data_IF_643389788680
#
_entry.id   IF_643389788680
#
_cell.length_a   1.000
_cell.length_b   1.000
_cell.length_c   1.000
_cell.angle_alpha   90.00
_cell.angle_beta   90.00
_cell.angle_gamma   90.00
#
_symmetry.space_group_name_H-M   'P 1'
#
loop_
_entity.id
_entity.type
_entity.pdbx_description
1 polymer ?
#
# COMPACT_ATOMS: atom_id res chain seq x y z
N UNK A 1 -6.40 26.63 -27.54
CA UNK A 1 -5.45 26.56 -26.64
C UNK A 1 -5.90 27.15 -24.73
N UNK A 2 -6.98 26.97 -24.69
CA UNK A 2 -7.22 25.48 -24.16
C UNK A 2 -6.26 24.96 -23.13
N UNK A 3 -6.50 25.19 -21.65
CA UNK A 3 -7.09 24.57 -20.57
C UNK A 3 -8.11 23.73 -19.78
N UNK A 4 -8.00 22.60 -19.91
CA UNK A 4 -8.89 21.80 -19.61
C UNK A 4 -8.87 21.37 -18.13
N UNK A 5 -10.15 21.76 -17.49
CA UNK A 5 -10.21 21.78 -15.70
C UNK A 5 -10.06 20.38 -15.52
N UNK A 6 -9.24 19.75 -14.82
CA UNK A 6 -9.45 18.89 -13.60
C UNK A 6 -10.69 18.57 -13.08
N UNK A 7 -11.44 17.33 -13.15
CA UNK A 7 -12.78 16.59 -12.85
C UNK A 7 -13.36 17.08 -11.18
N UNK A 8 -12.30 17.54 -10.84
CA UNK A 8 -12.62 17.37 -9.02
C UNK A 8 -12.58 19.09 -8.19
N UNK A 9 -12.96 20.22 -8.86
CA UNK A 9 -13.14 21.33 -8.29
C UNK A 9 -14.78 21.72 -8.38
N UNK A 10 -15.28 20.81 -8.59
CA UNK A 10 -16.99 21.00 -8.60
C UNK A 10 -18.40 20.46 -7.56
N UNK A 11 -17.92 20.57 -6.55
CA UNK A 11 -18.81 20.43 -5.75
C UNK A 11 -18.62 21.29 -4.31
N UNK A 12 -19.16 22.76 -4.18
CA UNK A 12 -18.77 23.33 -3.10
C UNK A 12 -19.04 25.10 -2.93
N UNK A 13 -20.04 25.69 -3.37
CA UNK A 13 -20.42 26.15 -3.65
C UNK A 13 -22.18 26.30 -3.90
N UNK A 14 -22.73 27.17 -3.54
CA UNK A 14 -24.01 27.69 -3.30
C UNK A 14 -24.97 27.50 -1.91
N UNK A 15 -24.78 29.00 -1.43
CA UNK A 15 -26.04 29.52 -0.53
C UNK A 15 -25.75 29.33 0.74
N UNK A 16 -26.04 30.26 1.94
CA UNK A 16 -26.11 31.87 1.16
C UNK A 16 -26.24 32.25 3.08
N UNK A 17 -25.34 33.78 3.43
CA UNK A 17 -24.95 34.31 4.02
C UNK A 17 -26.64 34.33 5.07
N UNK A 18 -26.66 34.57 6.37
CA UNK A 18 -26.90 35.92 7.06
C UNK A 18 -26.06 35.74 8.34
N UNK A 19 -25.32 37.03 8.45
CA UNK A 19 -24.46 37.37 9.63
C UNK A 19 -25.57 38.33 10.90
N UNK A 20 -24.89 38.00 12.03
CA UNK A 20 -25.63 38.80 12.74
C UNK A 20 -23.66 38.60 13.74
N UNK A 21 -23.15 40.11 13.83
CA UNK A 21 -22.75 41.16 14.69
C UNK A 21 -22.92 40.78 15.86
N UNK A 22 -21.47 40.46 17.17
CA UNK A 22 -21.18 41.36 18.66
C UNK A 22 -19.86 41.13 18.72
N UNK A 23 -18.85 42.33 18.25
CA UNK A 23 -18.04 42.81 18.53
C UNK A 23 -17.63 42.35 20.07
N UNK A 24 -16.03 42.32 20.07
CA UNK A 24 -15.20 42.29 21.14
C UNK A 24 -13.72 42.31 20.65
N UNK A 25 -13.29 43.87 20.67
CA UNK A 25 -11.76 43.50 20.56
C UNK A 25 -10.91 43.01 20.48
N UNK A 26 -10.00 42.32 20.30
CA UNK A 26 -8.19 42.43 20.51
C UNK A 26 -7.41 42.35 18.97
N UNK A 27 -6.86 43.90 18.74
CA UNK A 27 -6.09 43.83 17.48
C UNK A 27 -5.00 42.95 17.88
N UNK A 28 -4.31 41.84 17.49
CA UNK A 28 -3.24 41.54 17.35
C UNK A 28 -2.93 41.30 16.01
N UNK A 29 -2.03 42.29 15.24
CA UNK A 29 -1.52 42.45 14.10
C UNK A 29 -0.07 41.87 14.06
N UNK A 30 -0.75 40.20 13.50
CA UNK A 30 0.89 39.46 12.62
C UNK A 30 0.47 39.15 11.74
N UNK A 31 1.09 39.72 10.20
CA UNK A 31 0.66 39.10 9.14
C UNK A 31 1.36 37.84 9.18
N UNK A 32 0.82 36.49 9.08
CA UNK A 32 0.86 35.68 8.55
C UNK A 32 1.04 35.50 7.31
N UNK A 33 2.39 35.90 6.80
CA UNK A 33 2.87 35.35 5.35
C UNK A 33 2.09 33.70 4.75
N UNK A 34 1.38 33.84 4.00
CA UNK A 34 1.26 32.25 3.27
C UNK A 34 2.45 31.65 4.33
N UNK A 35 2.55 30.73 4.89
CA UNK A 35 3.38 29.39 4.87
C UNK A 35 3.98 28.74 3.66
N UNK A 36 4.81 29.22 2.50
CA UNK A 36 5.08 28.39 1.65
C UNK A 36 5.10 26.43 1.87
N UNK A 37 4.14 26.02 1.30
CA UNK A 37 3.93 25.05 1.17
C UNK A 37 4.94 24.32 0.66
N UNK A 38 5.74 23.56 1.61
CA UNK A 38 7.11 22.75 1.66
C UNK A 38 6.40 21.70 0.91
N UNK A 39 6.98 22.09 -0.68
CA UNK A 39 6.12 20.69 -1.33
C UNK A 39 7.50 19.51 -1.10
N UNK A 40 7.35 18.59 -0.03
CA UNK A 40 8.45 17.54 -0.05
C UNK A 40 8.81 17.49 -1.29
N UNK A 41 9.97 17.89 -1.55
CA UNK A 41 10.91 17.63 -2.71
C UNK A 41 11.58 16.20 -2.74
N UNK A 42 11.72 15.01 -1.13
CA UNK A 42 12.24 14.43 -1.73
C UNK A 42 11.49 13.16 -0.83
N UNK A 43 10.38 13.17 -1.84
CA UNK A 43 9.51 11.95 -0.99
C UNK A 43 9.33 10.88 -2.40
N UNK A 44 10.48 10.66 -2.41
CA UNK A 44 10.86 9.81 -3.45
C UNK A 44 11.77 8.31 -3.07
N UNK A 45 12.17 8.57 -1.47
CA UNK A 45 12.53 7.59 -0.77
C UNK A 45 12.58 5.87 -0.84
N UNK A 46 12.90 4.84 -0.13
CA UNK A 46 12.70 3.72 0.39
C UNK A 46 11.73 3.58 1.89
N UNK A 47 11.96 4.98 2.37
CA UNK A 47 11.40 5.07 3.59
C UNK A 47 9.84 5.14 3.60
N UNK A 48 9.45 5.69 2.21
CA UNK A 48 8.37 6.60 2.43
C UNK A 48 7.24 5.31 1.66
N UNK A 49 7.80 4.08 1.03
CA UNK A 49 6.63 2.85 1.10
C UNK A 49 6.29 2.31 2.94
N UNK A 50 4.41 1.99 2.68
CA UNK A 50 4.46 1.25 4.01
C UNK A 50 5.31 -0.51 3.85
N UNK A 51 5.75 0.15 5.04
CA UNK A 51 6.39 -1.22 5.55
C UNK A 51 5.40 -2.87 6.25
N UNK A 52 4.48 -2.21 7.02
CA UNK A 52 3.76 -3.40 7.51
C UNK A 52 2.41 -2.99 7.44
N UNK A 53 1.97 -4.23 7.19
CA UNK A 53 0.47 -4.96 7.33
C UNK A 53 0.03 -4.48 9.12
N UNK A 54 -1.01 -4.06 9.63
CA UNK A 54 -1.67 -3.69 10.20
C UNK A 54 -3.12 -4.38 10.97
N UNK A 55 -3.14 -4.97 12.20
CA UNK A 55 -4.39 -5.59 12.50
C UNK A 55 -4.56 -4.97 14.15
N UNK A 56 -5.75 -4.88 14.17
CA UNK A 56 -5.98 -4.27 15.48
C UNK A 56 -6.15 -5.86 17.03
N UNK A 57 -5.06 -5.64 18.20
CA UNK A 57 -5.30 -6.41 18.98
C UNK A 57 -6.63 -6.73 20.11
N UNK A 58 -6.85 -7.80 20.75
CA UNK A 58 -7.84 -7.71 21.80
C UNK A 58 -8.35 -6.51 22.40
N UNK A 59 -7.43 -5.37 22.14
CA UNK A 59 -8.00 -4.04 22.89
C UNK A 59 -8.18 -3.30 22.22
N UNK A 60 -8.13 -3.59 20.88
CA UNK A 60 -8.29 -2.18 19.52
C UNK A 60 -7.21 -1.64 19.46
N UNK A 61 -6.10 -1.51 19.86
CA UNK A 61 -4.84 -0.85 19.07
C UNK A 61 -4.21 -1.70 17.97
N UNK A 62 -3.64 -0.84 17.04
CA UNK A 62 -3.01 -1.66 15.58
C UNK A 62 -2.05 -2.05 15.65
N UNK A 63 -1.63 -2.80 15.47
CA UNK A 63 -0.28 -3.52 15.75
C UNK A 63 0.50 -3.93 14.37
N UNK A 64 1.51 -4.17 14.13
CA UNK A 64 2.37 -4.58 13.14
C UNK A 64 1.91 -6.05 12.99
N UNK A 65 1.79 -6.58 11.95
CA UNK A 65 0.70 -7.66 11.93
C UNK A 65 1.87 -8.79 11.20
N UNK A 66 1.66 -8.43 9.98
CA UNK A 66 2.25 -9.18 8.55
C UNK A 66 3.50 -7.87 8.21
N UNK A 67 4.79 -8.69 7.33
CA UNK A 67 5.72 -7.65 6.68
C UNK A 67 5.05 -7.26 4.92
N UNK A 68 5.14 -5.96 4.44
CA UNK A 68 4.89 -5.21 3.14
C UNK A 68 6.21 -5.97 2.44
N UNK A 69 6.26 -6.95 1.93
CA UNK A 69 7.95 -7.58 1.11
C UNK A 69 8.32 -7.16 0.05
N UNK A 70 7.48 -6.91 -0.66
CA UNK A 70 7.55 -6.28 -2.42
C UNK A 70 7.69 -4.66 -2.53
N UNK A 71 8.71 -3.96 -2.97
CA UNK A 71 8.72 -2.51 -3.15
C UNK A 71 8.39 -2.28 -4.99
N UNK A 72 7.48 -1.70 -5.52
CA UNK A 72 7.48 -1.62 -6.82
C UNK A 72 7.28 -0.16 -7.18
N UNK A 73 8.47 0.23 -8.39
CA UNK A 73 9.05 1.10 -8.89
C UNK A 73 8.65 1.12 -10.47
N UNK A 74 8.06 1.76 -11.17
CA UNK A 74 7.62 2.12 -12.61
C UNK A 74 8.34 3.10 -13.08
N UNK A 75 9.26 3.29 -14.62
CA UNK A 75 9.80 4.34 -14.80
C UNK A 75 9.09 5.24 -15.33
N UNK A 76 7.69 5.68 -15.28
CA UNK A 76 6.82 6.69 -15.31
C UNK A 76 6.13 6.46 -16.45
N UNK A 77 6.00 5.49 -17.55
CA UNK A 77 5.52 5.32 -18.46
C UNK A 77 4.34 4.52 -18.60
N UNK A 78 3.79 4.25 -17.02
CA UNK A 78 2.72 3.39 -17.08
C UNK A 78 2.71 3.75 -15.32
N UNK A 79 1.61 4.24 -15.14
CA UNK A 79 1.27 3.64 -13.62
C UNK A 79 1.77 2.93 -12.65
N UNK A 80 3.07 2.79 -11.70
CA UNK A 80 3.05 1.75 -10.79
C UNK A 80 2.16 0.30 -10.64
N UNK A 81 0.95 1.19 -10.20
CA UNK A 81 -0.33 -0.01 -9.60
C UNK A 81 -0.63 -0.31 -10.62
N UNK A 82 -1.02 0.18 -11.66
CA UNK A 82 -1.54 -0.60 -13.08
C UNK A 82 -0.56 -1.47 -13.65
N UNK A 83 0.80 -1.19 -13.71
CA UNK A 83 1.78 -2.19 -14.26
C UNK A 83 1.61 -3.28 -13.86
N UNK A 84 1.92 -3.43 -12.06
CA UNK A 84 1.47 -4.32 -11.64
C UNK A 84 -0.16 -4.86 -11.22
N UNK A 85 -1.24 -4.20 -11.63
CA UNK A 85 -2.32 -5.11 -11.65
C UNK A 85 -2.31 -5.89 -13.33
N UNK A 86 -1.94 -5.36 -14.12
CA UNK A 86 -1.64 -5.83 -15.60
C UNK A 86 -0.83 -7.42 -15.58
N UNK A 87 -0.17 -7.38 -15.02
CA UNK A 87 0.81 -8.73 -14.64
C UNK A 87 0.18 -9.22 -13.41
N UNK A 88 -1.13 -9.20 -13.03
CA UNK A 88 -2.15 -10.15 -12.53
C UNK A 88 -3.58 -10.53 -13.10
N UNK A 89 -3.65 -9.86 -14.23
CA UNK A 89 -4.81 -9.87 -15.19
C UNK A 89 -4.66 -10.60 -16.38
N UNK A 90 -5.55 -10.20 -16.87
CA UNK A 90 -5.60 -10.66 -18.73
C UNK A 90 -5.93 -12.09 -18.98
N UNK A 91 -5.63 -12.61 -20.20
CA UNK A 91 -5.97 -14.15 -20.91
C UNK A 91 -4.34 -14.44 -20.68
N UNK A 92 -3.13 -13.94 -20.37
CA UNK A 92 -2.26 -14.93 -20.10
C UNK A 92 -1.90 -15.24 -18.59
N UNK A 93 -2.84 -14.24 -17.26
CA UNK A 93 -2.14 -14.72 -16.08
C UNK A 93 -3.91 -15.15 -15.06
N UNK A 94 -4.22 -16.31 -16.38
CA UNK A 94 -6.05 -16.81 -15.83
C UNK A 94 -5.50 -17.72 -14.32
N UNK A 95 -4.46 -17.80 -13.93
CA UNK A 95 -4.03 -18.41 -12.71
C UNK A 95 -4.39 -17.62 -11.42
N UNK A 96 -4.12 -16.19 -11.45
CA UNK A 96 -4.15 -15.37 -10.66
C UNK A 96 -6.02 -15.03 -10.54
N UNK A 97 -6.59 -14.81 -9.48
CA UNK A 97 -7.94 -14.36 -9.51
C UNK A 97 -7.97 -13.14 -8.62
N UNK A 98 -8.65 -12.30 -9.27
CA UNK A 98 -8.94 -11.21 -8.28
C UNK A 98 -9.82 -11.32 -7.07
N UNK A 99 -9.56 -10.96 -5.86
CA UNK A 99 -10.53 -11.06 -4.76
C UNK A 99 -10.67 -9.59 -4.46
N UNK A 100 -11.93 -9.46 -4.09
CA UNK A 100 -11.81 -8.10 -3.22
C UNK A 100 -10.95 -8.15 -1.55
N UNK A 101 -10.24 -7.45 -1.06
CA UNK A 101 -9.72 -7.73 0.37
C UNK A 101 -10.50 -7.92 0.90
N UNK A 102 -10.00 -9.21 1.37
CA UNK A 102 -10.63 -10.16 2.16
C UNK A 102 -10.30 -9.84 4.00
N UNK A 103 -9.30 -9.05 4.13
CA UNK A 103 -9.17 -8.63 5.43
C UNK A 103 -9.32 -7.33 5.71
N UNK A 104 -9.46 -7.57 6.85
CA UNK A 104 -9.71 -5.85 8.08
C UNK A 104 -8.23 -5.22 7.74
N UNK A 105 -6.60 -5.90 7.09
CA UNK A 105 -5.28 -5.54 6.72
C UNK A 105 -5.75 -4.23 6.48
N UNK A 106 -4.98 -3.08 6.81
CA UNK A 106 -4.46 -2.01 6.58
C UNK A 106 -3.05 -2.13 6.88
N UNK A 107 -2.36 -0.82 5.81
CA UNK A 107 -1.11 -0.28 5.82
C UNK A 107 -1.27 1.23 6.03
N UNK A 108 -0.11 1.69 6.42
CA UNK A 108 0.23 2.94 7.30
C UNK A 108 0.65 3.56 5.78
N UNK A 109 -0.65 4.95 5.29
CA UNK A 109 -0.10 5.81 4.50
C UNK A 109 0.02 6.89 5.08
N UNK A 110 1.53 7.32 4.89
CA UNK A 110 2.14 8.92 5.56
C UNK A 110 1.69 10.03 4.61
N UNK A 111 1.06 9.81 3.85
CA UNK A 111 0.52 11.04 3.60
C UNK A 111 -0.88 11.27 3.79
N UNK A 112 -1.91 10.34 4.12
CA UNK A 112 -2.94 10.74 4.65
C UNK A 112 -3.15 10.66 6.23
N UNK A 113 -1.67 10.39 6.94
CA UNK A 113 -1.35 9.35 8.46
C UNK A 113 -2.64 9.06 8.88
N UNK A 114 -2.82 7.71 7.98
CA UNK A 114 -4.04 6.89 8.59
C UNK A 114 -3.95 5.40 7.69
N UNK A 115 -4.51 4.77 8.39
CA UNK A 115 -4.58 3.02 7.76
C UNK A 115 -5.47 3.00 7.09
N UNK A 116 -5.05 2.27 6.16
CA UNK A 116 -5.67 2.26 4.44
C UNK A 116 -5.70 0.78 4.16
N UNK A 117 -6.63 0.03 3.88
CA UNK A 117 -6.95 -0.97 3.07
C UNK A 117 -6.22 -1.03 1.65
N UNK A 118 -5.91 -2.46 1.02
CA UNK A 118 -5.47 -2.57 -0.08
C UNK A 118 -6.44 -2.25 -1.43
N UNK A 119 -5.33 -1.54 -2.21
CA UNK A 119 -6.32 -1.18 -3.41
C UNK A 119 -6.71 -2.33 -4.30
N UNK A 120 -5.80 -3.45 -4.55
CA UNK A 120 -6.09 -4.75 -5.11
C UNK A 120 -5.75 -5.94 -4.31
N UNK A 121 -6.12 -7.10 -4.50
CA UNK A 121 -5.74 -8.43 -4.08
C UNK A 121 -6.00 -9.35 -5.16
N UNK A 122 -5.00 -10.36 -4.83
CA UNK A 122 -5.45 -11.68 -6.13
C UNK A 122 -4.80 -12.82 -5.08
N UNK A 123 -5.15 -13.91 -5.97
CA UNK A 123 -5.22 -15.16 -5.25
C UNK A 123 -4.79 -16.23 -6.43
N UNK A 124 -3.66 -17.13 -5.88
CA UNK A 124 -3.25 -18.35 -7.16
C UNK A 124 -3.83 -19.12 -6.20
N UNK A 125 -4.50 -20.45 -6.50
CA UNK A 125 -4.89 -21.60 -6.22
C UNK A 125 -3.57 -22.87 -6.68
N UNK A 126 -2.82 -23.13 -5.40
CA UNK A 126 -1.63 -24.17 -5.84
C UNK A 126 -2.68 -25.69 -5.43
N UNK A 127 -1.59 -26.54 -5.98
CA UNK A 127 -2.61 -27.74 -5.56
C UNK A 127 -1.78 -28.16 -4.04
N UNK A 128 -2.40 -28.10 -3.37
CA UNK A 128 -2.59 -28.40 -1.85
C UNK A 128 -3.33 -28.05 -0.85
N UNK A 129 -2.87 -27.53 0.55
CA UNK A 129 -4.33 -26.18 1.37
C UNK A 129 -3.27 -24.79 1.64
N UNK A 130 -2.68 -24.61 0.82
CA UNK A 130 -2.21 -23.28 0.90
C UNK A 130 -1.78 -22.33 -0.62
N UNK A 131 -2.00 -21.61 -0.80
CA UNK A 131 -2.19 -20.68 -1.97
C UNK A 131 -1.92 -19.40 -1.72
N UNK A 132 -1.24 -18.79 -3.03
CA UNK A 132 -0.31 -17.77 -3.32
C UNK A 132 -1.40 -16.52 -2.76
N UNK A 133 -1.58 -15.59 -1.55
CA UNK A 133 -1.87 -14.49 -2.21
C UNK A 133 -1.20 -13.12 -1.82
N UNK A 134 -1.19 -11.97 -2.44
CA UNK A 134 -0.98 -10.83 -2.97
C UNK A 134 -2.17 -9.73 -2.72
N UNK A 135 -1.32 -8.47 -1.64
CA UNK A 135 -2.31 -7.28 -1.84
C UNK A 135 -1.35 -5.98 -2.03
N UNK A 136 -2.17 -5.33 -2.90
CA UNK A 136 -1.51 -4.03 -3.40
C UNK A 136 -1.70 -3.10 -2.73
N UNK A 137 -0.69 -2.33 -2.94
CA UNK A 137 -1.17 -0.75 -2.20
C UNK A 137 -0.54 0.04 -3.30
N UNK A 138 -1.01 0.92 -3.56
CA UNK A 138 -0.66 2.49 -4.59
C UNK A 138 0.18 3.08 -3.37
N UNK A 139 0.98 3.69 -3.78
CA UNK A 139 2.12 4.70 -3.32
C UNK A 139 2.16 5.80 -3.77
N UNK A 140 2.07 6.14 -5.01
CA UNK A 140 1.91 6.71 -5.44
C UNK A 140 1.59 6.99 -7.42
N UNK A 141 1.91 7.49 -8.06
CA UNK A 141 2.06 7.45 -9.66
C UNK A 141 3.14 5.94 -10.17
N UNK A 142 4.03 6.28 -9.71
CA UNK A 142 5.36 5.56 -9.90
C UNK A 142 6.08 4.71 -8.90
N UNK A 143 5.07 4.65 -7.83
CA UNK A 143 5.51 3.45 -6.91
C UNK A 143 4.33 2.63 -6.32
N UNK A 144 4.30 1.44 -6.24
CA UNK A 144 3.44 0.49 -5.72
C UNK A 144 3.82 -0.54 -4.47
N UNK A 145 3.56 -0.89 -3.34
CA UNK A 145 3.80 -1.57 -2.04
C UNK A 145 2.86 -2.87 -2.35
N UNK A 146 3.40 -4.01 -2.02
CA UNK A 146 3.00 -5.56 -2.35
C UNK A 146 3.37 -6.00 -0.97
N UNK A 147 2.36 -6.72 -0.02
CA UNK A 147 2.30 -7.90 0.47
C UNK A 147 2.46 -9.20 -0.29
N UNK A 148 3.51 -10.34 0.00
CA UNK A 148 2.81 -11.56 -0.58
C UNK A 148 3.00 -13.18 0.19
N UNK A 149 2.45 -13.93 0.83
CA UNK A 149 1.93 -14.70 1.66
C UNK A 149 1.33 -15.99 0.98
N UNK A 150 1.41 -16.95 1.56
CA UNK A 150 0.84 -18.21 1.53
C UNK A 150 -0.53 -17.93 2.53
N UNK A 151 -1.97 -18.08 2.16
CA UNK A 151 -2.70 -18.57 2.67
C UNK A 151 -2.68 -19.63 3.21
N UNK A 152 -2.18 -20.49 4.61
CA UNK A 152 -2.08 -21.59 4.71
C UNK A 152 -3.46 -22.15 5.83
N UNK A 153 -4.11 -23.15 5.52
CA UNK A 153 -5.12 -23.81 6.34
C UNK A 153 -4.94 -23.64 7.77
N UNK A 154 -5.58 -22.97 8.74
CA UNK A 154 -5.92 -23.09 10.07
C UNK A 154 -6.97 -22.83 10.65
N UNK A 155 -7.46 -24.11 10.97
CA UNK A 155 -8.96 -23.53 11.49
C UNK A 155 -9.28 -23.29 12.96
N UNK A 156 -8.38 -23.11 13.65
CA UNK A 156 -8.23 -21.99 14.63
C UNK A 156 -8.27 -20.72 14.46
N UNK A 157 -7.80 -20.14 13.30
CA UNK A 157 -7.99 -18.97 12.47
C UNK A 157 -9.44 -18.17 12.60
N UNK A 158 -9.53 -16.94 12.69
CA UNK A 158 -10.73 -16.52 12.57
C UNK A 158 -11.44 -16.52 11.37
N UNK A 159 -10.67 -16.40 10.02
CA UNK A 159 -10.69 -16.52 8.54
C UNK A 159 -10.43 -18.43 8.24
N UNK A 160 -10.19 -19.12 8.73
CA UNK A 160 -10.23 -20.25 8.59
C UNK A 160 -8.69 -20.59 7.90
N UNK A 161 -8.43 -19.55 7.82
CA UNK A 161 -6.28 -19.84 7.28
C UNK A 161 -5.87 -18.37 8.31
N UNK A 162 -4.18 -18.42 7.57
CA UNK A 162 -3.49 -17.55 8.42
C UNK A 162 -2.70 -17.58 6.85
N UNK A 163 -1.63 -15.77 7.21
CA UNK A 163 -0.51 -15.93 6.36
C UNK A 163 0.09 -16.28 6.89
N UNK A 164 1.42 -16.95 6.21
CA UNK A 164 2.53 -17.52 6.36
C UNK A 164 3.58 -17.63 4.82
N UNK A 165 4.46 -18.23 5.44
CA UNK A 165 6.03 -18.74 4.28
C UNK A 165 6.23 -17.55 3.37
N UNK A 166 5.99 -16.03 3.71
CA UNK A 166 6.55 -14.68 3.38
C UNK A 166 7.49 -15.02 2.04
N UNK A 167 8.62 -15.64 2.09
CA UNK A 167 9.54 -15.52 1.63
C UNK A 167 9.75 -16.22 0.22
N UNK A 168 9.01 -17.06 0.64
CA UNK A 168 8.17 -18.17 -0.88
C UNK A 168 7.52 -17.62 -1.56
N UNK A 169 6.09 -16.95 -0.81
CA UNK A 169 5.35 -16.31 -1.37
C UNK A 169 6.21 -14.95 -2.47
N UNK A 170 7.14 -14.32 -1.59
CA UNK A 170 7.41 -13.22 -2.93
C UNK A 170 8.62 -13.38 -3.46
N UNK A 171 9.18 -14.33 -3.50
CA UNK A 171 10.04 -15.11 -4.42
C UNK A 171 9.14 -15.37 -5.56
N UNK A 172 8.26 -16.33 -5.44
CA UNK A 172 6.91 -16.64 -6.68
C UNK A 172 6.29 -15.76 -7.27
N UNK A 173 6.25 -14.32 -6.50
CA UNK A 173 5.75 -13.47 -6.91
C UNK A 173 6.30 -12.46 -7.71
N UNK A 174 7.60 -11.87 -7.46
CA UNK A 174 8.77 -11.63 -7.87
C UNK A 174 9.19 -11.90 -9.40
N UNK A 175 9.38 -13.52 -9.22
CA UNK A 175 9.38 -14.63 -10.13
C UNK A 175 8.57 -14.28 -11.67
N UNK A 176 7.06 -13.88 -11.30
CA UNK A 176 5.61 -14.11 -12.17
C UNK A 176 5.73 -12.63 -12.54
N UNK A 177 6.43 -11.63 -11.95
CA UNK A 177 6.05 -10.10 -12.08
C UNK A 177 7.11 -9.97 -13.24
N UNK A 178 8.49 -10.23 -13.02
CA UNK A 178 9.57 -10.24 -13.79
C UNK A 178 9.74 -10.96 -15.07
N UNK A 179 8.75 -12.26 -15.24
CA UNK A 179 8.07 -12.29 -16.30
C UNK A 179 7.47 -11.76 -17.03
N UNK A 180 6.61 -10.72 -16.83
CA UNK A 180 5.59 -9.98 -16.84
C UNK A 180 6.81 -8.35 -17.69
N UNK A 181 7.99 -8.52 -17.56
CA UNK A 181 8.86 -7.36 -17.84
C UNK A 181 9.59 -6.57 -16.90
N UNK A 182 9.21 -6.74 -15.86
CA UNK A 182 9.99 -6.29 -14.18
C UNK A 182 11.28 -6.84 -14.34
N UNK A 183 12.06 -5.67 -14.03
CA UNK A 183 13.38 -6.06 -13.20
C UNK A 183 13.45 -6.29 -12.31
N UNK A 184 14.20 -7.59 -11.19
CA UNK A 184 14.22 -7.28 -9.80
C UNK A 184 15.99 -6.78 -9.48
N UNK A 185 15.52 -5.48 -8.51
CA UNK A 185 17.26 -5.30 -8.02
C UNK A 185 17.62 -6.21 -6.34
N UNK A 186 18.74 -6.94 -6.58
CA UNK A 186 19.73 -7.45 -5.59
C UNK A 186 20.82 -6.66 -5.74
N UNK A 187 20.99 -6.91 -4.26
CA UNK A 187 20.43 -7.16 -3.53
C UNK A 187 19.43 -6.09 -2.88
N UNK A 188 18.42 -6.48 -1.70
CA UNK A 188 17.43 -5.52 -1.28
C UNK A 188 17.41 -5.75 0.07
N UNK A 189 16.91 -5.36 1.28
CA UNK A 189 16.42 -5.53 2.65
C UNK A 189 15.59 -4.17 3.18
N UNK A 190 14.57 -4.66 3.72
CA UNK A 190 13.75 -3.80 4.40
C UNK A 190 13.79 -3.43 5.53
N UNK A 191 13.80 -2.31 6.53
CA UNK A 191 13.45 -1.87 7.46
C UNK A 191 11.95 -2.19 7.86
N UNK A 192 11.85 -2.83 8.61
CA UNK A 192 10.26 -3.25 9.02
C UNK A 192 10.04 -2.10 9.71
N UNK A 193 11.20 -1.47 10.68
CA UNK A 193 10.63 -1.06 11.92
C UNK A 193 9.97 -1.19 13.46
N UNK A 194 10.35 -2.99 13.13
CA UNK A 194 9.91 -3.69 14.42
C UNK A 194 11.05 -4.34 15.21
N UNK A 195 10.55 -4.77 16.31
CA UNK A 195 11.27 -5.44 17.23
C UNK A 195 11.40 -6.47 16.85
N UNK A 196 13.32 -7.39 16.95
CA UNK A 196 13.56 -8.25 16.55
C UNK A 196 12.60 -9.90 16.94
N UNK A 197 12.13 -9.76 17.99
CA UNK A 197 11.40 -10.71 18.20
C UNK A 197 10.64 -10.66 17.07
N UNK A 198 9.44 -9.55 16.76
CA UNK A 198 8.53 -9.51 15.46
C UNK A 198 9.10 -10.42 14.37
N UNK A 199 10.40 -10.02 14.12
CA UNK A 199 10.93 -10.14 12.64
C UNK A 199 11.47 -11.82 12.85
N UNK A 200 11.79 -12.33 13.76
CA UNK A 200 12.04 -13.70 14.06
C UNK A 200 10.45 -14.50 14.44
N UNK A 201 9.63 -14.09 14.35
CA UNK A 201 8.19 -14.99 14.14
C UNK A 201 7.85 -14.80 12.70
N UNK A 202 8.39 -14.02 12.06
CA UNK A 202 8.47 -13.45 10.74
C UNK A 202 9.05 -14.75 9.73
N UNK A 203 9.64 -14.81 10.51
CA UNK A 203 10.91 -15.72 9.46
C UNK A 203 11.59 -14.95 8.12
N UNK A 204 11.94 -15.08 7.51
CA UNK A 204 12.24 -15.18 5.95
C UNK A 204 10.72 -14.49 5.56
N UNK A 205 11.10 -12.83 5.09
CA UNK A 205 10.02 -12.17 4.73
C UNK A 205 10.34 -11.77 3.06
N UNK A 206 11.43 -12.58 2.49
CA UNK A 206 11.68 -12.29 0.98
C UNK A 206 11.64 -10.71 0.20
N UNK A 207 12.17 -9.79 0.74
CA UNK A 207 12.59 -8.82 0.37
C UNK A 207 12.94 -8.14 -1.09
N UNK A 208 12.29 -7.57 -1.25
CA UNK A 208 12.14 -7.49 -3.08
C UNK A 208 12.05 -6.09 -3.31
N UNK A 209 12.90 -5.52 -4.51
CA UNK A 209 12.50 -4.96 -5.16
C UNK A 209 12.43 -4.82 -6.60
N UNK A 210 11.41 -4.12 -7.43
CA UNK A 210 10.89 -4.40 -8.61
C UNK A 210 11.29 -2.86 -9.63
N UNK A 211 11.98 -2.79 -10.43
CA UNK A 211 12.00 -2.10 -11.90
C UNK A 211 11.43 -1.86 -12.60
N UNK A 212 10.05 -1.10 -13.30
CA UNK A 212 9.23 -1.27 -14.47
C UNK A 212 10.25 -0.69 -15.53
#
# INVERSE_FOLDING_TARGET
MDRNPTRRQTIAGIGSAVAVDTAASASASASAQPTDAVVDADRDGEDDYPLCLYKPDDDGEWQPALPINVHARADGSKPAFEAVEDGFTGLGNLEWTPALPDATAKAWDPEAAELVPPDASYRRLRLGDEWDHVHVWRVDDDRAAIHAHLDVLDLTASHFHRGDHYGEAAADVVAHLTSEGWSERTPYDIDYGVEDARLERWGETGDAKLEY
#
